data_IF_506966430896
#
_entry.id   IF_506966430896
#
_cell.length_a   1.000
_cell.length_b   1.000
_cell.length_c   1.000
_cell.angle_alpha   90.00
_cell.angle_beta   90.00
_cell.angle_gamma   90.00
#
_symmetry.space_group_name_H-M   'P 1'
#
loop_
_entity.id
_entity.type
_entity.pdbx_description
1 polymer ?
#
# COMPACT_ATOMS: atom_id res chain seq x y z
N UNK A 1 -16.84 22.37 53.70
CA UNK A 1 -16.78 23.55 52.09
C UNK A 1 -17.33 22.68 51.42
N UNK A 2 -18.51 22.98 50.47
CA UNK A 2 -18.86 22.56 49.41
C UNK A 2 -17.78 21.81 48.57
N UNK A 3 -17.87 20.87 47.74
CA UNK A 3 -16.99 20.61 46.94
C UNK A 3 -16.47 21.72 45.87
N UNK A 4 -15.45 22.39 45.62
CA UNK A 4 -15.53 23.53 44.58
C UNK A 4 -15.42 22.93 43.19
N UNK A 5 -16.37 22.91 42.32
CA UNK A 5 -16.00 22.21 41.21
C UNK A 5 -14.83 22.85 40.13
N UNK A 6 -13.64 22.69 39.90
CA UNK A 6 -12.43 22.83 38.89
C UNK A 6 -12.65 23.05 37.69
N UNK A 7 -14.00 22.07 37.33
CA UNK A 7 -14.22 21.53 36.01
C UNK A 7 -15.11 22.35 35.06
N UNK A 8 -15.54 22.39 33.83
CA UNK A 8 -16.03 22.96 33.33
C UNK A 8 -17.46 21.36 33.54
N UNK A 9 -18.82 22.44 32.67
CA UNK A 9 -20.09 21.41 32.74
C UNK A 9 -19.95 20.34 31.55
N UNK A 10 -19.65 19.03 32.00
CA UNK A 10 -19.43 18.06 30.66
C UNK A 10 -18.17 17.20 30.81
N UNK A 11 -17.40 17.87 31.44
CA UNK A 11 -15.80 17.38 31.81
C UNK A 11 -15.92 16.15 32.90
N UNK A 12 -15.57 14.97 31.96
CA UNK A 12 -15.31 13.68 33.06
C UNK A 12 -14.17 13.81 33.59
N UNK A 13 -14.09 13.24 34.90
CA UNK A 13 -12.30 13.30 35.35
C UNK A 13 -12.67 11.73 35.93
N UNK A 14 -11.78 10.81 35.35
CA UNK A 14 -10.96 9.34 36.11
C UNK A 14 -10.09 9.47 36.87
N UNK A 15 -9.49 9.05 38.02
CA UNK A 15 -8.74 9.02 38.71
C UNK A 15 -8.28 7.41 38.98
N UNK A 16 -6.92 7.27 39.07
CA UNK A 16 -5.77 6.29 39.50
C UNK A 16 -6.01 4.75 39.08
N UNK A 17 -7.12 4.44 40.21
CA UNK A 17 -7.73 3.00 40.04
C UNK A 17 -8.57 3.29 38.38
N UNK A 18 -9.32 3.82 38.53
CA UNK A 18 -10.42 3.78 37.64
C UNK A 18 -10.15 4.52 36.05
N UNK A 19 -8.74 5.11 36.14
CA UNK A 19 -8.49 5.98 35.22
C UNK A 19 -7.45 4.45 34.27
N UNK A 20 -6.91 4.00 35.19
CA UNK A 20 -6.25 2.65 35.00
C UNK A 20 -7.22 1.20 34.68
N UNK A 21 -7.84 1.05 34.65
CA UNK A 21 -9.05 0.17 34.76
C UNK A 21 -9.88 0.79 33.35
N UNK A 22 -10.26 1.91 33.52
CA UNK A 22 -10.68 2.45 31.86
C UNK A 22 -9.46 2.16 30.42
N UNK A 23 -8.26 2.22 30.86
CA UNK A 23 -7.16 2.04 30.09
C UNK A 23 -7.37 0.63 29.66
N UNK A 24 -7.04 -0.49 30.68
CA UNK A 24 -7.13 -1.82 30.42
C UNK A 24 -8.60 -2.75 29.99
N UNK A 25 -9.36 -1.87 29.79
CA UNK A 25 -10.32 -2.34 29.61
C UNK A 25 -10.34 -2.08 27.69
N UNK A 26 -10.02 -0.63 27.57
CA UNK A 26 -10.00 -0.30 26.27
C UNK A 26 -8.94 -1.30 25.43
N UNK A 27 -7.85 -1.09 25.82
CA UNK A 27 -6.83 -1.90 25.24
C UNK A 27 -7.12 -3.08 25.09
N UNK A 28 -7.88 -4.37 26.23
CA UNK A 28 -7.84 -5.65 25.96
C UNK A 28 -9.18 -5.71 24.94
N UNK A 29 -9.89 -5.18 24.87
CA UNK A 29 -11.76 -5.06 24.01
C UNK A 29 -11.23 -4.83 22.53
N UNK A 30 -10.25 -4.06 22.42
CA UNK A 30 -9.13 -3.81 21.34
C UNK A 30 -8.45 -5.12 20.50
N UNK A 31 -7.73 -5.52 21.53
CA UNK A 31 -6.98 -6.84 21.46
C UNK A 31 -8.19 -8.30 21.09
N UNK A 32 -9.18 -8.00 22.00
CA UNK A 32 -10.10 -9.43 21.75
C UNK A 32 -10.80 -9.32 20.69
N UNK A 33 -10.79 -7.62 19.98
CA UNK A 33 -11.64 -7.87 18.77
C UNK A 33 -11.01 -8.27 17.33
N UNK A 34 -9.39 -8.11 17.64
CA UNK A 34 -8.60 -8.24 16.60
C UNK A 34 -8.11 -9.95 16.30
N UNK A 35 -7.99 -10.51 17.71
CA UNK A 35 -7.70 -11.57 17.98
C UNK A 35 -7.90 -12.96 17.26
N UNK A 36 -9.73 -12.59 16.62
CA UNK A 36 -10.15 -13.76 15.30
C UNK A 36 -9.57 -13.56 13.88
N UNK A 37 -8.78 -12.51 13.58
CA UNK A 37 -8.55 -12.15 12.53
C UNK A 37 -6.69 -12.97 12.10
N UNK A 38 -5.91 -13.28 13.49
CA UNK A 38 -4.68 -13.61 13.72
C UNK A 38 -4.98 -15.12 13.33
N UNK A 39 -3.62 -15.66 12.73
CA UNK A 39 -3.29 -16.89 12.10
C UNK A 39 -3.90 -17.38 10.81
N UNK A 40 -3.34 -18.76 10.51
CA UNK A 40 -3.76 -19.23 9.19
C UNK A 40 -5.28 -19.62 9.39
N UNK A 41 -5.76 -19.91 10.35
CA UNK A 41 -7.49 -20.20 10.78
C UNK A 41 -7.61 -18.91 10.92
N UNK A 42 -7.42 -17.76 10.82
CA UNK A 42 -8.40 -16.36 10.97
C UNK A 42 -9.64 -15.85 10.45
N UNK A 43 -10.23 -15.90 10.99
CA UNK A 43 -11.60 -15.30 9.97
C UNK A 43 -11.56 -13.73 9.84
N UNK A 44 -12.19 -13.49 8.66
CA UNK A 44 -12.13 -11.83 8.21
C UNK A 44 -12.99 -11.47 9.19
N UNK A 45 -13.54 -9.89 9.31
CA UNK A 45 -14.65 -9.14 9.58
C UNK A 45 -15.44 -8.16 8.24
N UNK A 46 -16.12 -8.17 8.37
CA UNK A 46 -16.95 -7.80 7.54
C UNK A 46 -17.55 -6.36 8.54
N UNK A 47 -17.17 -5.04 7.51
CA UNK A 47 -17.07 -3.92 8.19
C UNK A 47 -18.55 -2.94 6.94
N UNK A 48 -19.24 -2.25 7.39
CA UNK A 48 -20.45 -1.81 7.22
C UNK A 48 -20.16 0.05 7.67
N UNK A 49 -19.80 0.70 6.76
CA UNK A 49 -19.47 2.12 6.80
C UNK A 49 -21.20 2.58 6.83
N UNK A 50 -21.49 3.41 8.04
CA UNK A 50 -22.82 4.07 8.66
C UNK A 50 -23.12 5.11 7.75
N UNK A 51 -23.41 5.20 6.25
CA UNK A 51 -23.14 6.34 5.46
C UNK A 51 -24.17 5.69 4.40
N UNK A 52 -24.63 6.82 3.44
CA UNK A 52 -26.21 6.96 2.37
C UNK A 52 -25.54 5.48 1.37
N UNK A 53 -23.93 5.15 1.24
CA UNK A 53 -23.39 4.59 0.68
C UNK A 53 -23.65 2.78 0.54
N UNK A 54 -23.72 2.81 2.47
CA UNK A 54 -23.76 1.59 3.12
C UNK A 54 -22.59 0.79 2.56
N UNK A 55 -20.89 1.21 2.17
CA UNK A 55 -19.83 0.21 1.84
C UNK A 55 -19.73 -0.97 2.41
N UNK A 56 -19.51 -2.22 2.25
CA UNK A 56 -19.68 -3.40 2.93
C UNK A 56 -18.18 -3.51 2.59
N UNK A 57 -17.05 -3.80 3.46
CA UNK A 57 -15.57 -4.23 3.41
C UNK A 57 -15.39 -5.51 4.02
N UNK A 58 -14.85 -6.22 3.22
CA UNK A 58 -14.63 -7.70 4.18
C UNK A 58 -12.89 -7.46 4.23
N UNK A 59 -12.22 -8.02 5.25
CA UNK A 59 -10.88 -7.59 5.29
C UNK A 59 -10.13 -8.49 6.58
N UNK A 60 -9.11 -9.14 6.72
CA UNK A 60 -8.82 -9.84 7.66
C UNK A 60 -7.50 -8.68 8.66
N UNK A 61 -7.39 -8.09 7.40
CA UNK A 61 -5.91 -6.37 8.30
C UNK A 61 -6.31 -5.89 8.93
N UNK A 62 -5.99 -6.23 10.36
CA UNK A 62 -6.20 -5.67 11.86
C UNK A 62 -5.75 -3.98 11.63
N UNK A 63 -5.04 -3.26 10.79
CA UNK A 63 -5.04 -1.75 10.67
C UNK A 63 -6.28 -1.69 10.17
N UNK A 64 -6.72 -2.26 8.82
CA UNK A 64 -8.01 -1.60 8.10
C UNK A 64 -9.27 -1.29 9.00
N UNK A 65 -9.26 -3.11 9.60
CA UNK A 65 -10.42 -3.30 10.95
C UNK A 65 -10.46 -2.10 11.94
N UNK A 66 -9.08 -1.65 12.78
CA UNK A 66 -9.22 -1.05 13.86
C UNK A 66 -9.44 0.69 12.81
N UNK A 67 -8.97 0.81 11.96
CA UNK A 67 -9.14 2.54 11.24
C UNK A 67 -10.81 3.02 10.75
N UNK A 68 -11.53 1.86 10.73
CA UNK A 68 -12.98 1.36 10.65
C UNK A 68 -13.70 2.18 11.38
N UNK A 69 -13.21 1.44 12.93
CA UNK A 69 -14.28 1.51 14.13
C UNK A 69 -13.90 2.67 14.96
N UNK A 70 -14.79 3.32 15.37
CA UNK A 70 -15.14 4.50 16.08
C UNK A 70 -15.12 4.54 17.33
N UNK A 71 -13.73 4.47 18.10
CA UNK A 71 -13.15 4.03 19.42
C UNK A 71 -12.92 5.70 20.39
N UNK A 72 -14.11 5.78 21.54
CA UNK A 72 -13.85 6.84 22.23
C UNK A 72 -12.44 6.73 23.37
N UNK A 73 -12.04 5.50 23.59
CA UNK A 73 -11.42 4.99 24.67
C UNK A 73 -9.90 5.48 24.34
N UNK A 74 -9.31 6.59 25.15
CA UNK A 74 -7.93 7.15 24.69
C UNK A 74 -6.70 6.20 24.58
N UNK A 75 -6.53 5.07 25.88
CA UNK A 75 -5.59 3.80 25.52
C UNK A 75 -5.81 2.55 24.38
N UNK A 76 -7.56 3.11 23.85
CA UNK A 76 -7.53 2.01 22.89
C UNK A 76 -7.00 2.95 21.26
N UNK A 77 -7.25 3.86 21.53
CA UNK A 77 -7.09 4.90 20.34
C UNK A 77 -5.21 4.55 20.12
N UNK A 78 -4.40 4.91 21.22
CA UNK A 78 -3.25 4.56 20.94
C UNK A 78 -2.78 3.20 20.83
N UNK A 79 -3.57 1.99 20.37
CA UNK A 79 -3.04 0.60 19.85
C UNK A 79 -3.59 0.98 18.82
N UNK A 80 -4.77 1.54 18.18
CA UNK A 80 -5.10 2.08 16.70
C UNK A 80 -4.14 2.86 16.11
N UNK A 81 -3.27 3.82 16.62
CA UNK A 81 -2.28 4.49 15.91
C UNK A 81 -0.83 3.33 16.36
N UNK A 82 -0.30 2.62 17.12
CA UNK A 82 0.25 1.77 16.85
C UNK A 82 0.05 0.42 16.02
N UNK A 83 -1.22 0.15 15.62
CA UNK A 83 -1.35 -0.95 14.23
C UNK A 83 -0.77 -0.19 12.58
N UNK A 84 -1.24 1.12 12.70
CA UNK A 84 -1.26 2.15 11.44
C UNK A 84 0.56 2.10 11.15
N UNK A 85 1.17 2.44 12.52
CA UNK A 85 2.72 3.06 12.41
C UNK A 85 3.60 1.48 11.81
N UNK A 86 2.71 0.09 12.56
CA UNK A 86 3.24 -1.11 12.13
C UNK A 86 2.81 -1.32 10.32
N UNK A 87 2.15 -0.82 10.42
CA UNK A 87 1.38 -1.02 8.51
C UNK A 87 2.18 0.08 7.51
N UNK A 88 2.38 1.21 7.96
CA UNK A 88 3.25 2.04 7.43
C UNK A 88 4.84 1.74 7.23
N UNK A 89 5.07 1.20 8.02
CA UNK A 89 6.78 0.64 8.20
C UNK A 89 7.14 -0.60 7.42
N UNK A 90 6.51 -1.52 7.78
CA UNK A 90 6.37 -2.83 7.65
C UNK A 90 5.11 -3.41 6.38
N UNK A 91 4.44 -3.03 6.44
CA UNK A 91 3.05 -3.68 5.68
C UNK A 91 2.24 -5.11 6.29
N UNK A 92 2.78 -5.53 6.85
CA UNK A 92 2.45 -6.74 7.97
C UNK A 92 2.57 -7.16 9.41
N UNK A 93 1.85 -7.37 10.02
CA UNK A 93 1.73 -8.17 11.68
C UNK A 93 0.63 -6.87 12.31
N UNK A 94 0.14 -5.95 11.83
CA UNK A 94 -0.66 -5.06 12.01
C UNK A 94 -1.83 -6.05 13.67
N UNK A 95 -2.20 -7.05 13.19
CA UNK A 95 -3.00 -7.84 14.20
C UNK A 95 -1.84 -8.27 14.81
N UNK A 96 -0.46 -9.07 14.93
CA UNK A 96 0.05 -9.46 15.87
C UNK A 96 0.61 -8.18 17.06
N UNK A 97 1.19 -6.90 16.65
CA UNK A 97 1.46 -5.88 17.62
C UNK A 97 0.36 -5.87 18.34
N UNK A 98 -1.03 -5.57 17.87
CA UNK A 98 -2.27 -5.32 18.58
C UNK A 98 -2.37 -6.35 19.81
N UNK A 99 -2.59 -7.48 19.16
CA UNK A 99 -2.72 -8.58 19.99
C UNK A 99 -1.79 -8.74 21.41
N UNK A 100 -0.39 -8.62 20.57
CA UNK A 100 0.83 -8.63 21.80
C UNK A 100 0.73 -7.55 22.57
N UNK A 101 0.29 -6.14 22.63
CA UNK A 101 0.28 -5.25 23.55
C UNK A 101 -0.79 -5.16 24.17
N UNK A 102 -2.03 -5.85 24.13
CA UNK A 102 -3.16 -6.18 24.91
C UNK A 102 -3.05 -7.23 25.80
N UNK A 103 -2.29 -8.19 25.49
CA UNK A 103 -1.99 -9.11 26.25
C UNK A 103 -1.03 -9.03 27.24
N UNK A 104 0.31 -7.93 26.94
CA UNK A 104 1.00 -7.42 27.91
C UNK A 104 0.08 -6.40 28.64
N UNK A 105 -0.71 -5.61 28.39
CA UNK A 105 -1.47 -4.73 29.28
C UNK A 105 -2.22 -5.78 30.28
N UNK A 106 -3.05 -7.12 29.84
CA UNK A 106 -3.79 -7.89 30.42
C UNK A 106 -2.93 -8.59 31.81
N UNK A 107 -1.72 -8.86 31.12
CA UNK A 107 -0.80 -9.46 32.58
C UNK A 107 -0.43 -8.49 33.21
N UNK A 108 0.12 -6.62 32.75
CA UNK A 108 0.13 -5.99 33.86
C UNK A 108 -0.89 -5.41 34.78
N UNK A 109 -1.89 -5.89 34.43
CA UNK A 109 -3.36 -5.93 34.95
C UNK A 109 -2.82 -6.81 37.04
N UNK A 110 -2.86 -8.01 36.00
CA UNK A 110 -3.03 -9.06 37.28
C UNK A 110 -1.46 -8.74 38.26
N UNK A 111 -0.27 -7.98 37.74
CA UNK A 111 0.59 -7.64 38.73
C UNK A 111 0.64 -6.65 39.39
N UNK A 112 -0.12 -5.92 39.02
CA UNK A 112 -0.59 -4.38 39.58
C UNK A 112 -1.27 -4.89 40.35
N UNK A 113 -2.56 -5.97 40.52
CA UNK A 113 -3.39 -6.22 41.40
C UNK A 113 -2.86 -7.36 42.81
N UNK A 114 -1.43 -8.02 42.44
CA UNK A 114 0.11 -8.25 43.16
C UNK A 114 0.06 -6.78 44.08
N UNK A 115 -0.44 -5.93 44.02
CA UNK A 115 0.23 -4.70 44.76
C UNK A 115 1.66 -4.20 44.33
N UNK A 116 2.03 -4.53 42.49
CA UNK A 116 3.44 -3.83 42.45
C UNK A 116 3.29 -2.80 41.51
N UNK A 117 4.17 -1.83 41.66
CA UNK A 117 4.13 -0.53 41.21
C UNK A 117 4.68 -0.46 39.98
N UNK A 118 2.72 -0.10 38.74
CA UNK A 118 3.34 0.40 37.40
C UNK A 118 5.07 0.87 36.51
N UNK A 119 5.98 1.47 37.38
CA UNK A 119 6.93 2.04 37.20
C UNK A 119 8.08 0.58 37.36
N UNK A 120 7.86 0.14 38.52
CA UNK A 120 8.71 -1.16 38.16
C UNK A 120 8.54 -2.04 36.90
N UNK A 121 6.99 -2.77 36.66
CA UNK A 121 6.58 -3.51 35.92
C UNK A 121 7.22 -3.05 34.91
N UNK A 122 7.09 -1.70 33.62
CA UNK A 122 7.92 -1.07 33.12
C UNK A 122 9.28 -1.28 33.06
N UNK A 123 10.23 -1.09 34.04
CA UNK A 123 11.54 -0.98 33.98
C UNK A 123 11.90 -3.15 33.65
N UNK A 124 11.12 -3.42 34.20
CA UNK A 124 11.25 -4.55 34.01
C UNK A 124 11.07 -5.06 32.18
N UNK A 125 9.75 -4.78 32.03
CA UNK A 125 9.66 -4.71 30.49
C UNK A 125 10.67 -4.47 29.75
N UNK A 126 11.41 -3.49 29.83
CA UNK A 126 12.37 -2.47 28.83
C UNK A 126 13.64 -3.62 29.04
N UNK A 127 14.13 -4.07 30.15
CA UNK A 127 14.70 -5.05 30.15
C UNK A 127 14.78 -6.30 29.25
N UNK A 128 12.94 -7.38 29.61
CA UNK A 128 13.20 -8.02 28.25
C UNK A 128 12.90 -7.83 27.17
N UNK A 129 12.46 -6.85 26.55
CA UNK A 129 12.88 -6.38 25.70
C UNK A 129 14.13 -6.58 25.12
N UNK A 130 14.81 -5.56 25.39
CA UNK A 130 16.22 -5.63 25.17
C UNK A 130 16.80 -6.91 25.30
N UNK A 131 16.87 -8.04 26.05
CA UNK A 131 16.78 -9.62 26.02
C UNK A 131 16.21 -10.18 25.16
N UNK A 132 14.85 -9.98 24.69
CA UNK A 132 14.27 -10.66 23.34
C UNK A 132 14.73 -10.18 21.90
N UNK A 133 15.09 -8.80 21.62
CA UNK A 133 15.69 -8.22 20.43
C UNK A 133 17.03 -9.05 20.39
N UNK A 134 17.92 -9.32 21.35
CA UNK A 134 19.52 -9.92 21.24
C UNK A 134 19.12 -11.09 20.60
N UNK A 135 18.35 -12.00 21.22
CA UNK A 135 17.92 -13.46 21.26
C UNK A 135 17.28 -13.37 19.70
N UNK A 136 16.68 -12.27 19.25
CA UNK A 136 15.10 -12.76 18.05
C UNK A 136 17.18 -11.92 17.11
N UNK A 137 18.08 -11.60 17.72
CA UNK A 137 19.18 -11.75 16.06
C UNK A 137 19.96 -12.65 16.30
N UNK A 138 20.16 -13.02 17.32
CA UNK A 138 21.14 -14.33 17.93
C UNK A 138 20.40 -15.39 16.19
N UNK A 139 18.90 -15.86 16.95
CA UNK A 139 18.21 -16.69 16.23
C UNK A 139 18.16 -16.18 14.87
N UNK A 140 18.51 -15.31 13.99
CA UNK A 140 18.18 -14.91 12.55
C UNK A 140 19.22 -15.31 11.57
N UNK A 141 18.59 -16.08 10.42
CA UNK A 141 19.34 -16.19 9.07
C UNK A 141 19.82 -15.28 8.59
N UNK A 142 20.85 -14.98 7.94
CA UNK A 142 20.96 -14.43 6.73
C UNK A 142 21.14 -15.19 5.53
N UNK A 143 20.68 -15.17 4.36
CA UNK A 143 21.10 -15.89 2.80
C UNK A 143 21.11 -14.79 1.89
N UNK A 144 21.52 -13.34 2.08
CA UNK A 144 21.82 -12.34 1.14
C UNK A 144 22.66 -12.79 0.07
N UNK A 145 24.06 -13.74 0.70
CA UNK A 145 24.97 -13.44 -0.45
C UNK A 145 24.49 -15.08 -1.53
N UNK A 146 23.17 -15.78 -0.93
CA UNK A 146 22.94 -16.92 -2.05
C UNK A 146 21.86 -16.73 -2.87
N UNK A 147 21.57 -16.27 -3.86
CA UNK A 147 20.43 -15.58 -4.59
C UNK A 147 18.99 -16.48 -4.74
N UNK A 148 19.64 -17.87 -4.96
CA UNK A 148 19.04 -19.12 -5.50
C UNK A 148 18.05 -19.34 -3.56
N UNK A 149 18.77 -19.69 -2.66
CA UNK A 149 18.48 -19.51 -1.34
C UNK A 149 17.77 -18.22 -0.86
N UNK A 150 18.09 -17.12 -1.37
CA UNK A 150 17.13 -15.93 -0.97
C UNK A 150 15.99 -16.24 -1.64
N UNK A 151 15.80 -16.65 -2.82
CA UNK A 151 14.65 -16.21 -3.77
C UNK A 151 13.65 -17.51 -3.08
N UNK A 152 14.12 -18.19 -2.53
CA UNK A 152 13.36 -19.51 -1.79
C UNK A 152 13.13 -18.60 -0.26
N UNK A 153 13.70 -18.07 0.12
CA UNK A 153 13.34 -17.33 1.69
C UNK A 153 11.96 -16.76 0.84
N UNK A 154 12.24 -15.64 0.25
CA UNK A 154 11.17 -14.23 -0.17
C UNK A 154 9.99 -15.11 -0.65
N UNK A 155 10.15 -16.53 -1.25
CA UNK A 155 8.32 -17.33 -1.42
C UNK A 155 8.02 -17.94 -0.45
N UNK A 156 9.05 -17.88 0.65
CA UNK A 156 8.28 -18.49 2.04
C UNK A 156 7.77 -17.50 2.80
N UNK A 157 8.26 -16.44 2.85
CA UNK A 157 7.79 -15.59 3.54
C UNK A 157 6.41 -15.10 2.68
N UNK A 158 6.44 -15.17 1.63
CA UNK A 158 4.92 -14.51 1.16
C UNK A 158 4.21 -15.63 0.76
N UNK A 159 4.52 -16.75 1.01
CA UNK A 159 3.68 -18.06 1.80
C UNK A 159 2.37 -18.09 2.53
N UNK A 160 3.73 -17.52 3.50
CA UNK A 160 3.46 -17.21 5.02
C UNK A 160 2.19 -15.85 5.33
N UNK A 161 2.88 -14.71 4.61
CA UNK A 161 1.76 -13.85 5.02
C UNK A 161 0.61 -14.00 4.33
N UNK A 162 0.49 -15.13 3.06
CA UNK A 162 -0.93 -14.67 2.50
C UNK A 162 -1.26 -16.12 3.21
N UNK A 163 -1.11 -16.60 3.92
CA UNK A 163 -1.68 -18.09 4.51
C UNK A 163 -2.89 -17.41 5.80
N UNK A 164 -3.25 -16.86 6.00
CA UNK A 164 -3.87 -16.21 6.96
C UNK A 164 -5.27 -15.79 5.78
N UNK A 165 -5.18 -15.72 4.74
CA UNK A 165 -6.06 -14.42 4.18
C UNK A 165 -7.00 -15.01 2.87
N UNK A 166 -7.70 -14.47 2.10
CA UNK A 166 -8.91 -14.84 1.41
C UNK A 166 -7.61 -16.08 0.21
N UNK A 167 -6.31 -15.66 -0.07
CA UNK A 167 -5.59 -16.11 -1.29
C UNK A 167 -5.31 -17.40 -0.77
N UNK A 168 -5.61 -17.86 0.21
CA UNK A 168 -4.63 -19.18 0.75
C UNK A 168 -5.09 -20.25 0.24
N UNK A 169 -5.85 -20.88 -1.10
CA UNK A 169 -6.29 -21.92 -1.71
C UNK A 169 -5.18 -21.11 -2.80
N UNK A 170 -4.98 -19.69 -3.77
CA UNK A 170 -3.97 -19.95 -4.87
C UNK A 170 -2.87 -19.18 -3.96
N UNK A 171 -2.46 -19.76 -2.72
CA UNK A 171 -1.11 -18.56 -2.01
C UNK A 171 0.24 -19.23 -2.97
N UNK A 172 0.81 -20.30 -3.90
CA UNK A 172 1.43 -20.60 -4.55
C UNK A 172 1.89 -19.35 -5.60
N UNK A 173 0.42 -19.34 -6.57
CA UNK A 173 0.53 -18.94 -7.42
C UNK A 173 0.58 -17.21 -7.24
N UNK A 174 0.03 -16.58 -6.30
CA UNK A 174 0.25 -15.45 -5.97
C UNK A 174 1.82 -14.80 -5.32
N UNK A 175 2.30 -16.42 -4.53
CA UNK A 175 3.72 -15.91 -3.84
C UNK A 175 4.68 -15.59 -4.97
N UNK A 176 4.75 -16.34 -6.19
CA UNK A 176 5.59 -16.38 -7.22
C UNK A 176 4.93 -15.02 -7.71
N UNK A 177 3.66 -14.70 -8.05
CA UNK A 177 3.78 -12.85 -8.44
C UNK A 177 4.34 -12.27 -7.83
N UNK A 178 3.84 -12.22 -6.37
CA UNK A 178 5.04 -11.00 -5.51
C UNK A 178 6.13 -10.96 -5.49
N UNK A 179 6.74 -12.08 -5.64
CA UNK A 179 8.11 -12.15 -5.19
C UNK A 179 8.63 -12.03 -6.68
N UNK A 180 7.94 -12.06 -7.90
CA UNK A 180 8.75 -11.92 -9.35
C UNK A 180 8.39 -10.55 -9.47
N UNK A 181 7.37 -9.74 -8.88
CA UNK A 181 6.78 -8.43 -8.86
C UNK A 181 8.24 -7.52 -8.27
N UNK A 182 8.41 -7.76 -6.87
CA UNK A 182 9.54 -7.41 -6.23
C UNK A 182 11.04 -7.63 -7.04
N UNK A 183 11.33 -8.81 -7.34
CA UNK A 183 12.35 -9.02 -7.47
C UNK A 183 13.22 -8.22 -9.13
N UNK A 184 11.88 -7.45 -9.93
CA UNK A 184 11.67 -6.64 -11.08
C UNK A 184 11.73 -5.11 -10.53
N UNK A 185 12.12 -4.96 -9.37
CA UNK A 185 11.99 -3.40 -8.86
C UNK A 185 13.70 -3.12 -8.66
N UNK A 186 14.57 -4.28 -8.68
CA UNK A 186 15.77 -4.12 -8.52
C UNK A 186 16.40 -3.30 -7.42
N UNK A 187 15.51 -3.42 -6.40
CA UNK A 187 15.88 -3.09 -4.89
C UNK A 187 15.39 -1.19 -4.49
N UNK A 188 14.50 -0.87 -5.92
CA UNK A 188 14.26 0.58 -5.68
C UNK A 188 13.22 0.98 -4.60
N UNK A 189 12.96 -0.31 -3.92
CA UNK A 189 11.94 -0.31 -2.53
C UNK A 189 11.22 0.28 -2.69
N UNK A 190 10.16 1.20 -3.52
CA UNK A 190 9.17 1.74 -4.03
C UNK A 190 8.05 0.76 -4.82
N UNK A 191 7.05 1.05 -3.53
CA UNK A 191 5.85 -0.11 -3.84
C UNK A 191 5.14 0.78 -4.87
N UNK A 192 5.17 2.08 -5.09
CA UNK A 192 4.08 2.75 -6.25
C UNK A 192 4.53 2.60 -7.78
N UNK A 193 5.93 1.80 -7.78
CA UNK A 193 5.81 1.11 -9.38
C UNK A 193 5.52 -0.06 -9.58
N UNK A 194 4.59 -0.64 -8.71
CA UNK A 194 3.64 -1.90 -8.40
C UNK A 194 2.23 -1.48 -8.58
N UNK A 195 1.72 -1.48 -10.08
CA UNK A 195 0.27 -1.37 -10.11
C UNK A 195 -0.34 -2.19 -9.91
N UNK A 196 -1.89 -2.56 -9.57
CA UNK A 196 -2.37 -3.37 -8.76
C UNK A 196 -3.89 -2.83 -9.83
N UNK A 197 -4.12 -3.53 -10.74
CA UNK A 197 -5.97 -3.24 -11.92
C UNK A 197 -6.25 -4.25 -11.20
N UNK A 198 -7.17 -4.11 -10.78
CA UNK A 198 -8.66 -5.18 -10.70
C UNK A 198 -9.71 -4.91 -11.53
N UNK A 199 -9.97 -5.83 -12.11
CA UNK A 199 -10.96 -6.47 -13.44
C UNK A 199 -11.97 -7.61 -12.87
N UNK A 200 -13.29 -7.02 -12.80
CA UNK A 200 -13.94 -7.96 -12.60
C UNK A 200 -14.52 -9.20 -13.35
N UNK A 201 -14.72 -10.41 -12.96
CA UNK A 201 -15.06 -11.37 -14.25
C UNK A 201 -13.83 -12.70 -14.00
N UNK A 202 -13.95 -13.82 -14.28
CA UNK A 202 -12.89 -14.83 -13.95
C UNK A 202 -12.91 -15.43 -12.34
N UNK A 203 -11.74 -15.89 -12.01
CA UNK A 203 -11.16 -17.14 -11.04
C UNK A 203 -10.27 -15.88 -10.55
N UNK A 204 -9.74 -16.26 -9.18
CA UNK A 204 -8.47 -15.12 -8.35
C UNK A 204 -7.22 -16.13 -9.33
N UNK A 205 -7.25 -17.45 -9.64
CA UNK A 205 -5.94 -18.24 -10.62
C UNK A 205 -6.01 -17.52 -11.86
N UNK A 206 -7.02 -16.78 -12.20
CA UNK A 206 -6.67 -15.56 -13.60
C UNK A 206 -6.21 -14.53 -13.43
N UNK A 207 -5.30 -14.05 -12.56
CA UNK A 207 -4.63 -12.96 -12.14
C UNK A 207 -3.04 -13.15 -12.39
N UNK A 208 -2.29 -12.17 -13.07
CA UNK A 208 -1.23 -12.34 -13.75
C UNK A 208 -0.57 -11.23 -13.29
N UNK A 209 1.01 -11.55 -13.28
CA UNK A 209 2.01 -10.47 -13.97
C UNK A 209 2.54 -9.91 -15.11
N UNK A 210 1.54 -8.79 -15.63
CA UNK A 210 2.12 -8.48 -16.88
C UNK A 210 4.12 -8.25 -16.93
N UNK A 211 4.30 -8.13 -18.35
CA UNK A 211 5.73 -8.29 -18.57
C UNK A 211 6.00 -6.89 -19.09
N UNK A 212 4.83 -6.00 -19.64
CA UNK A 212 4.92 -4.93 -19.29
C UNK A 212 4.45 -3.33 -18.80
N UNK A 213 3.42 -3.05 -19.06
CA UNK A 213 2.66 -1.59 -18.69
C UNK A 213 1.47 -2.24 -19.16
N UNK A 214 0.46 -2.56 -18.64
CA UNK A 214 -1.39 -2.15 -18.65
C UNK A 214 -1.90 -0.69 -18.09
N UNK A 215 -1.75 0.06 -19.13
CA UNK A 215 -2.50 1.71 -18.46
C UNK A 215 -4.06 1.74 -18.75
N UNK A 216 -4.75 1.98 -17.59
CA UNK A 216 -6.07 2.31 -17.59
C UNK A 216 -6.33 3.21 -18.13
N UNK A 217 -7.06 3.95 -18.59
CA UNK A 217 -7.76 5.10 -19.04
C UNK A 217 -9.18 4.95 -18.95
N UNK A 218 -9.28 6.51 -19.00
CA UNK A 218 -10.98 6.61 -18.15
C UNK A 218 -10.96 7.98 -18.89
N UNK A 219 -11.94 8.43 -19.71
CA UNK A 219 -12.76 9.67 -19.91
C UNK A 219 -13.07 10.23 -18.96
N UNK A 220 -13.01 11.36 -19.04
CA UNK A 220 -13.32 12.96 -17.58
C UNK A 220 -13.61 13.98 -18.48
N UNK A 221 -14.90 14.59 -18.63
CA UNK A 221 -14.81 16.18 -19.45
C UNK A 221 -14.40 16.64 -18.20
N UNK A 222 -13.23 17.72 -17.93
CA UNK A 222 -13.67 19.14 -17.39
C UNK A 222 -14.02 20.14 -18.20
N UNK A 223 -14.40 21.06 -17.57
CA UNK A 223 -15.64 22.28 -18.69
C UNK A 223 -14.20 23.28 -17.73
N UNK A 224 -13.43 24.24 -19.02
CA UNK A 224 -14.01 25.25 -19.21
C UNK A 224 -13.49 26.72 -18.57
N UNK A 225 -12.09 27.32 -18.75
CA UNK A 225 -11.80 28.47 -18.45
C UNK A 225 -12.51 30.20 -19.04
N UNK A 226 -12.34 30.72 -18.27
CA UNK A 226 -13.61 32.22 -18.96
C UNK A 226 -12.82 33.22 -19.97
N UNK A 227 -12.87 33.66 -20.61
CA UNK A 227 -12.03 34.45 -21.35
C UNK A 227 -13.18 36.13 -21.06
N UNK A 228 -12.55 37.06 -20.98
CA UNK A 228 -13.48 38.45 -20.84
C UNK A 228 -12.60 39.04 -22.16
N UNK A 229 -13.77 39.57 -23.14
CA UNK A 229 -13.56 40.65 -24.40
C UNK A 229 -13.96 41.70 -24.25
N UNK A 230 -13.54 42.51 -25.33
CA UNK A 230 -14.53 44.03 -25.17
C UNK A 230 -15.10 44.23 -26.24
N UNK A 231 -14.58 43.32 -27.20
CA UNK A 231 -15.05 43.26 -28.72
C UNK A 231 -15.71 42.02 -29.19
N UNK A 232 -16.09 41.29 -30.16
CA UNK A 232 -16.03 40.32 -31.11
C UNK A 232 -15.22 40.52 -32.14
N UNK A 233 -14.78 41.11 -32.93
CA UNK A 233 -13.45 40.91 -33.70
C UNK A 233 -12.17 40.67 -32.63
N UNK A 234 -11.82 41.22 -31.56
CA UNK A 234 -10.91 40.82 -30.75
C UNK A 234 -11.27 39.39 -30.21
N UNK A 235 -12.09 38.55 -30.10
CA UNK A 235 -12.32 37.74 -29.96
C UNK A 235 -12.10 36.32 -31.26
N UNK A 236 -12.19 37.01 -32.60
CA UNK A 236 -11.62 36.18 -33.33
C UNK A 236 -10.05 36.26 -33.76
N UNK A 237 -9.46 37.62 -33.54
CA UNK A 237 -8.02 37.40 -33.60
C UNK A 237 -7.33 36.77 -32.04
N UNK A 238 -7.92 36.43 -31.44
CA UNK A 238 -7.86 35.91 -29.87
C UNK A 238 -7.64 34.26 -30.35
N UNK A 239 -8.75 33.65 -30.77
CA UNK A 239 -9.22 32.34 -31.20
C UNK A 239 -8.35 32.01 -32.55
N UNK A 240 -7.93 32.82 -33.02
CA UNK A 240 -7.10 32.38 -34.30
C UNK A 240 -5.53 32.45 -34.19
N UNK A 241 -5.17 33.60 -32.93
CA UNK A 241 -3.66 33.16 -32.07
C UNK A 241 -3.29 32.18 -31.16
N UNK A 242 -5.01 31.93 -30.59
CA UNK A 242 -4.40 30.39 -29.53
C UNK A 242 -4.31 29.40 -29.97
N UNK A 243 -5.14 28.90 -31.33
CA UNK A 243 -5.02 27.93 -32.82
C UNK A 243 -3.22 27.70 -33.60
N UNK A 244 -3.19 29.08 -34.22
CA UNK A 244 -1.13 29.39 -33.89
C UNK A 244 -0.62 28.95 -33.36
N UNK A 245 -0.72 29.19 -32.01
CA UNK A 245 -0.03 28.67 -30.83
C UNK A 245 0.14 27.38 -30.25
N UNK A 246 -1.22 26.67 -30.40
CA UNK A 246 -1.38 24.83 -30.02
C UNK A 246 -0.63 24.13 -31.26
N UNK A 247 -0.74 25.15 -32.40
CA UNK A 247 -0.16 24.40 -33.66
C UNK A 247 1.54 24.28 -33.58
N UNK A 248 2.09 25.50 -33.57
CA UNK A 248 3.62 25.80 -33.10
C UNK A 248 3.88 24.60 -31.88
N UNK A 249 3.02 24.47 -30.79
CA UNK A 249 3.59 23.72 -29.74
C UNK A 249 3.47 22.29 -30.63
N UNK A 250 2.62 21.61 -30.78
CA UNK A 250 2.70 20.32 -31.21
C UNK A 250 3.63 20.11 -32.76
N UNK A 251 3.96 21.22 -33.81
CA UNK A 251 5.08 21.18 -34.09
C UNK A 251 6.48 20.70 -33.91
N UNK A 252 6.62 21.47 -32.69
CA UNK A 252 7.41 21.36 -31.67
C UNK A 252 8.09 20.17 -31.15
N UNK A 253 6.52 19.70 -30.66
CA UNK A 253 6.78 17.80 -30.46
C UNK A 253 6.98 17.24 -31.44
N UNK A 254 6.49 17.22 -32.65
CA UNK A 254 6.99 16.32 -33.51
C UNK A 254 8.32 16.53 -34.17
N UNK A 255 9.26 17.74 -33.76
CA UNK A 255 10.69 17.65 -33.94
C UNK A 255 11.27 16.57 -33.29
N UNK A 256 10.44 16.14 -32.12
CA UNK A 256 11.70 15.16 -31.31
C UNK A 256 11.45 13.56 -32.27
N UNK A 257 10.61 13.56 -33.33
CA UNK A 257 10.87 12.06 -34.03
C UNK A 257 10.06 11.14 -33.53
N UNK A 258 8.71 11.20 -32.54
CA UNK A 258 8.15 9.99 -31.82
C UNK A 258 6.87 9.41 -32.08
N UNK A 259 6.88 8.32 -31.52
CA UNK A 259 5.32 7.73 -32.44
C UNK A 259 4.37 7.65 -31.42
N UNK A 260 4.19 7.87 -30.49
CA UNK A 260 3.38 7.99 -29.62
C UNK A 260 3.60 9.05 -28.29
N UNK A 261 3.34 10.26 -28.05
CA UNK A 261 2.92 11.06 -26.70
C UNK A 261 1.88 10.58 -25.80
N UNK A 262 2.45 10.84 -24.65
CA UNK A 262 1.39 10.65 -23.56
C UNK A 262 1.69 11.67 -22.49
N UNK A 263 0.23 12.34 -22.42
CA UNK A 263 0.71 13.21 -21.58
C UNK A 263 -0.64 13.70 -20.50
N UNK A 264 0.00 14.09 -19.17
CA UNK A 264 -0.38 13.83 -18.31
C UNK A 264 -2.16 14.65 -18.42
N UNK A 265 -1.92 16.05 -18.97
CA UNK A 265 -3.03 16.56 -19.19
C UNK A 265 -3.87 16.43 -20.34
N UNK A 266 -5.28 16.46 -20.20
CA UNK A 266 -6.26 16.09 -21.63
C UNK A 266 -5.43 16.86 -22.77
N UNK A 267 -6.00 16.02 -24.02
CA UNK A 267 -5.30 17.19 -25.24
C UNK A 267 -6.53 17.09 -25.85
N UNK A 268 -6.69 18.70 -26.30
CA UNK A 268 -7.66 18.80 -27.13
C UNK A 268 -8.36 18.97 -28.48
N UNK A 269 -8.95 18.24 -28.70
CA UNK A 269 -9.16 17.65 -30.30
C UNK A 269 -8.50 18.06 -31.39
N UNK A 270 -8.48 19.69 -31.30
CA UNK A 270 -7.64 19.96 -32.29
C UNK A 270 -6.03 19.93 -32.44
N UNK A 271 -5.08 20.02 -31.28
CA UNK A 271 -4.40 19.60 -30.95
C UNK A 271 -4.07 17.39 -31.71
N UNK A 272 -5.07 17.65 -31.21
CA UNK A 272 -5.24 15.48 -31.20
C UNK A 272 -4.88 14.70 -32.47
N UNK A 273 -6.18 15.59 -33.62
CA UNK A 273 -6.08 15.32 -34.72
C UNK A 273 -4.90 15.76 -36.06
N UNK A 274 -4.16 17.10 -34.99
CA UNK A 274 -2.37 17.55 -35.69
C UNK A 274 -1.49 16.09 -35.23
N UNK A 275 -1.72 15.65 -34.50
CA UNK A 275 -0.86 14.43 -33.94
C UNK A 275 -1.21 13.04 -34.56
N UNK A 276 -2.79 13.11 -35.21
CA UNK A 276 -3.16 11.93 -36.05
C UNK A 276 -3.04 11.81 -37.11
N UNK A 277 -2.63 13.44 -38.27
CA UNK A 277 -2.39 13.38 -39.30
C UNK A 277 -0.69 13.11 -39.21
N UNK A 278 -0.66 13.22 -38.28
CA UNK A 278 0.95 13.14 -38.29
C UNK A 278 1.81 11.78 -38.02
N UNK A 279 0.39 11.18 -37.61
CA UNK A 279 0.65 9.83 -37.47
C UNK A 279 0.99 8.90 -36.69
N UNK A 280 0.94 10.28 -35.43
CA UNK A 280 1.47 10.40 -33.88
C UNK A 280 0.49 9.84 -33.34
N UNK A 281 0.55 8.59 -32.29
CA UNK A 281 -0.70 8.73 -31.21
C UNK A 281 -0.62 9.23 -30.03
N UNK A 282 -1.76 10.11 -29.83
CA UNK A 282 -1.64 10.57 -28.20
C UNK A 282 -2.62 10.08 -27.31
N UNK A 283 -1.85 9.72 -25.87
CA UNK A 283 -2.60 9.47 -24.90
C UNK A 283 -2.94 10.50 -24.07
N UNK A 284 -3.93 10.96 -23.40
CA UNK A 284 -4.50 11.65 -22.73
C UNK A 284 -4.52 11.42 -21.32
N UNK A 285 -4.81 12.35 -20.37
CA UNK A 285 -4.93 12.18 -19.41
C UNK A 285 -3.98 10.90 -18.48
N UNK A 286 -2.71 10.71 -18.37
CA UNK A 286 -2.41 9.57 -17.37
C UNK A 286 -1.85 10.25 -16.13
N UNK A 287 -2.56 9.54 -15.21
CA UNK A 287 -2.31 9.73 -13.51
C UNK A 287 -0.76 10.56 -13.56
N UNK A 288 -0.55 11.28 -12.14
CA UNK A 288 0.89 11.12 -12.15
C UNK A 288 1.56 10.06 -11.64
N UNK A 289 1.29 8.94 -10.79
CA UNK A 289 2.07 7.76 -10.58
C UNK A 289 1.86 6.86 -12.50
N UNK A 290 0.85 7.38 -13.02
CA UNK A 290 1.20 6.49 -14.50
C UNK A 290 1.83 7.01 -14.97
N UNK A 291 2.43 8.09 -15.20
CA UNK A 291 3.14 8.56 -15.83
C UNK A 291 4.95 8.44 -15.29
N UNK A 292 4.78 8.45 -14.59
CA UNK A 292 5.95 7.90 -13.60
C UNK A 292 6.49 6.31 -13.82
N UNK A 293 5.93 5.91 -13.82
CA UNK A 293 5.63 4.21 -13.76
C UNK A 293 6.05 4.03 -15.28
N UNK A 294 5.49 4.75 -16.41
CA UNK A 294 5.49 4.80 -17.74
C UNK A 294 7.18 4.89 -18.33
N UNK A 295 7.47 5.72 -17.36
CA UNK A 295 9.15 6.63 -17.44
C UNK A 295 10.00 5.43 -16.90
N UNK A 296 9.84 4.80 -15.44
CA UNK A 296 10.81 3.65 -15.08
C UNK A 296 10.43 2.82 -16.75
N UNK A 297 9.71 2.07 -16.77
CA UNK A 297 9.05 0.83 -17.76
C UNK A 297 10.15 1.31 -18.57
N UNK A 298 9.93 2.35 -19.60
CA UNK A 298 10.63 2.59 -21.11
C UNK A 298 11.53 3.14 -20.85
N UNK A 299 12.28 4.01 -20.00
CA UNK A 299 13.39 4.38 -19.47
C UNK A 299 13.42 5.79 -19.86
N UNK A 300 12.33 6.33 -20.11
CA UNK A 300 12.21 8.19 -20.50
C UNK A 300 12.00 8.82 -19.53
N UNK A 301 12.94 10.33 -20.14
CA UNK A 301 12.37 11.36 -19.14
C UNK A 301 11.03 12.28 -18.69
N UNK A 302 10.49 12.31 -18.01
CA UNK A 302 9.06 13.25 -18.00
C UNK A 302 9.54 14.95 -18.66
N UNK A 303 9.01 15.20 -19.25
CA UNK A 303 9.20 16.21 -19.61
C UNK A 303 8.60 17.76 -19.83
N UNK A 304 8.27 18.96 -18.90
CA UNK A 304 7.72 19.80 -19.13
C UNK A 304 8.05 20.98 -20.47
N UNK A 305 9.16 20.86 -21.15
CA UNK A 305 9.70 21.66 -22.03
C UNK A 305 10.17 21.04 -23.50
N UNK A 306 9.62 22.04 -24.04
CA UNK A 306 9.54 21.10 -25.62
C UNK A 306 10.59 21.72 -26.82
N UNK A 307 11.47 22.95 -26.49
CA UNK A 307 12.10 23.63 -26.91
C UNK A 307 13.78 22.93 -27.44
N UNK A 308 14.25 22.32 -26.89
CA UNK A 308 15.76 21.35 -26.79
C UNK A 308 15.10 19.85 -27.34
N UNK A 309 14.94 19.34 -28.40
CA UNK A 309 14.85 17.55 -28.51
C UNK A 309 15.98 16.95 -28.02
N UNK A 310 17.53 17.27 -28.16
CA UNK A 310 18.90 16.89 -27.92
C UNK A 310 18.99 16.51 -26.14
N UNK A 311 18.61 17.60 -25.54
CA UNK A 311 18.38 17.00 -24.07
C UNK A 311 17.27 15.65 -23.28
N UNK A 312 16.67 16.01 -24.00
CA UNK A 312 15.14 14.75 -23.69
C UNK A 312 15.60 13.17 -24.12
N UNK A 313 15.71 12.50 -23.39
CA UNK A 313 15.34 10.99 -23.01
C UNK A 313 14.36 10.30 -23.40
N UNK A 314 14.11 10.21 -24.72
CA UNK A 314 13.07 9.57 -25.41
C UNK A 314 12.94 7.87 -24.45
N UNK A 315 11.70 7.87 -24.14
CA UNK A 315 11.38 6.26 -23.59
C UNK A 315 11.28 5.40 -25.01
N UNK A 316 11.76 3.85 -24.74
CA UNK A 316 11.21 2.75 -26.07
C UNK A 316 10.69 1.44 -25.52
N UNK A 317 9.23 1.29 -26.25
CA UNK A 317 9.05 0.08 -26.48
C UNK A 317 8.96 -0.52 -27.46
N UNK A 318 9.13 -2.47 -27.10
CA UNK A 318 8.82 -2.91 -28.78
C UNK A 318 7.39 -2.64 -29.35
N UNK A 319 6.19 -2.64 -29.07
CA UNK A 319 4.74 -2.95 -29.33
C UNK A 319 3.62 -2.04 -28.49
N UNK A 320 3.21 -1.38 -28.98
CA UNK A 320 2.06 -0.93 -28.05
C UNK A 320 0.91 -1.02 -28.46
N UNK A 321 -0.15 -1.81 -28.13
CA UNK A 321 -1.42 -2.33 -28.64
C UNK A 321 -2.53 -2.19 -27.88
N UNK A 322 -4.12 -2.28 -27.90
CA UNK A 322 -5.00 -2.13 -27.41
C UNK A 322 -5.45 -3.43 -26.76
N UNK A 323 -5.33 -4.31 -25.75
CA UNK A 323 -5.77 -5.60 -25.14
C UNK A 323 -7.11 -5.25 -24.13
N UNK A 324 -8.05 -6.07 -24.66
CA UNK A 324 -9.75 -6.65 -24.05
C UNK A 324 -9.03 -7.03 -22.56
N UNK A 325 -9.41 -6.24 -21.37
CA UNK A 325 -9.41 -7.40 -20.13
C UNK A 325 -10.53 -7.26 -19.51
N UNK A 326 -10.92 -7.96 -19.77
CA UNK A 326 -13.01 -8.41 -18.90
C UNK A 326 -13.62 -7.36 -20.58
N UNK A 327 -14.02 -6.48 -19.81
CA UNK A 327 -15.15 -5.15 -20.51
C UNK A 327 -14.54 -4.13 -20.72
N UNK A 328 -13.43 -4.30 -20.53
CA UNK A 328 -12.25 -2.89 -20.83
C UNK A 328 -11.15 -2.87 -21.69
N UNK A 329 -11.03 -1.36 -22.41
CA UNK A 329 -10.22 -1.74 -23.41
C UNK A 329 -8.92 -0.82 -23.18
N UNK A 330 -7.74 -1.48 -22.78
CA UNK A 330 -6.69 -0.48 -22.30
C UNK A 330 -5.31 -0.93 -22.67
N UNK A 331 -4.34 0.11 -22.89
CA UNK A 331 -3.23 0.05 -23.70
C UNK A 331 -2.69 -1.09 -23.02
N UNK A 332 -1.66 -1.53 -23.87
CA UNK A 332 -0.39 -3.02 -22.97
C UNK A 332 0.63 -2.42 -23.85
N UNK A 333 2.12 -1.68 -23.06
CA UNK A 333 3.16 -1.82 -23.54
C UNK A 333 4.30 -3.02 -23.85
N UNK A 334 4.34 -3.32 -24.46
CA UNK A 334 5.15 -4.69 -24.68
C UNK A 334 6.89 -4.63 -24.61
N UNK A 335 7.32 -5.29 -24.45
CA UNK A 335 9.00 -5.79 -24.73
C UNK A 335 9.54 -4.13 -23.94
N UNK A 336 9.53 -3.83 -22.76
CA UNK A 336 10.06 -2.01 -22.50
C UNK A 336 11.69 -2.90 -21.88
N UNK A 337 12.54 -1.47 -21.70
CA UNK A 337 14.01 -1.06 -22.12
C UNK A 337 14.35 -1.79 -20.97
N UNK A 338 13.55 -1.06 -19.33
CA UNK A 338 14.01 -1.06 -18.10
C UNK A 338 13.99 -2.23 -17.24
N UNK A 339 12.12 -1.77 -17.24
CA UNK A 339 11.44 -3.08 -16.82
C UNK A 339 11.49 -3.18 -15.26
N UNK A 340 11.20 -1.66 -14.57
CA UNK A 340 11.88 -1.37 -13.39
C UNK A 340 10.49 -0.94 -12.70
N UNK A 341 9.27 -1.32 -13.70
CA UNK A 341 7.85 -1.54 -13.18
C UNK A 341 7.21 -2.02 -13.58
N UNK A 342 6.15 -3.18 -12.83
CA UNK A 342 5.28 -3.88 -13.57
C UNK A 342 3.69 -3.54 -12.99
N UNK A 343 3.07 -3.76 -13.80
CA UNK A 343 1.64 -4.07 -13.75
C UNK A 343 1.07 -5.97 -13.26
N UNK A 344 0.30 -5.80 -11.97
CA UNK A 344 -0.63 -6.93 -11.63
C UNK A 344 -2.20 -6.66 -11.71
N UNK A 345 -2.50 -7.50 -12.40
CA UNK A 345 -4.37 -7.67 -13.20
C UNK A 345 -4.46 -8.83 -12.09
N UNK A 346 -5.27 -7.79 -11.04
CA UNK A 346 -6.32 -9.07 -10.14
C UNK A 346 -7.60 -9.36 -11.20
N UNK A 347 -8.23 -10.25 -11.09
CA UNK A 347 -9.34 -11.00 -11.25
C UNK A 347 -9.87 -11.28 -10.21
N UNK A 348 -11.43 -11.42 -10.41
CA UNK A 348 -12.02 -12.06 -9.34
C UNK A 348 -13.93 -11.91 -9.32
N UNK A 349 -14.65 -12.68 -8.68
CA UNK A 349 -15.86 -13.06 -9.05
C UNK A 349 -16.65 -11.40 -8.49
N UNK A 350 -16.27 -11.11 -7.10
CA UNK A 350 -16.80 -10.25 -6.68
C UNK A 350 -15.95 -8.79 -6.38
N UNK A 351 -16.67 -7.90 -6.17
CA UNK A 351 -15.72 -6.57 -6.14
C UNK A 351 -14.79 -6.85 -4.71
N UNK A 352 -15.48 -7.50 -3.37
CA UNK A 352 -15.24 -7.80 -2.34
C UNK A 352 -13.50 -8.61 -2.07
N UNK A 353 -13.54 -9.30 -2.67
CA UNK A 353 -13.18 -10.50 -3.29
C UNK A 353 -11.58 -9.66 -3.90
N UNK A 354 -12.16 -8.92 -5.03
CA UNK A 354 -10.84 -8.04 -5.45
C UNK A 354 -10.34 -6.95 -4.56
N UNK A 355 -11.08 -6.57 -4.15
CA UNK A 355 -10.68 -5.75 -2.68
C UNK A 355 -9.66 -5.99 -1.97
N UNK A 356 -9.64 -7.54 -1.21
CA UNK A 356 -9.27 -7.77 -0.09
C UNK A 356 -8.06 -8.58 -1.41
N UNK A 357 -8.12 -8.90 -2.18
CA UNK A 357 -7.07 -9.49 -2.52
C UNK A 357 -5.90 -8.66 -3.21
N UNK A 358 -6.54 -7.02 -3.71
CA UNK A 358 -5.12 -6.32 -3.21
C UNK A 358 -4.71 -5.82 -1.84
N UNK A 359 -5.12 -6.26 -0.89
CA UNK A 359 -4.35 -5.28 0.26
C UNK A 359 -3.76 -6.71 0.37
N UNK A 360 -4.51 -8.24 0.26
CA UNK A 360 -3.59 -9.14 0.69
C UNK A 360 -2.51 -9.48 0.37
N UNK A 361 -2.25 -9.34 -0.69
CA UNK A 361 -1.08 -9.09 -2.06
C UNK A 361 -0.12 -7.29 -1.91
N UNK A 362 -0.45 -6.44 -1.63
CA UNK A 362 -0.20 -5.08 -1.09
C UNK A 362 1.10 -5.54 0.27
N UNK A 363 0.09 -6.55 1.06
CA UNK A 363 1.08 -6.96 2.70
C UNK A 363 2.23 -7.68 2.22
N UNK A 364 1.71 -8.64 1.54
CA UNK A 364 3.08 -9.38 0.96
C UNK A 364 3.99 -8.64 0.00
N UNK A 365 3.55 -7.64 -0.92
CA UNK A 365 4.67 -7.02 -1.34
C UNK A 365 5.26 -5.74 -0.89
N UNK A 366 4.78 -5.19 0.27
CA UNK A 366 5.53 -4.67 1.74
C UNK A 366 6.54 -5.31 2.33
N UNK A 367 6.18 -6.74 2.40
CA UNK A 367 6.87 -7.60 3.41
C UNK A 367 7.91 -7.75 2.69
N UNK A 368 8.22 -8.44 1.32
CA UNK A 368 9.08 -8.49 0.44
C UNK A 368 10.07 -7.49 0.02
N UNK A 369 9.58 -6.03 0.23
CA UNK A 369 10.32 -5.09 -0.71
C UNK A 369 11.08 -5.11 0.77
N UNK A 370 10.85 -4.60 2.03
CA UNK A 370 11.46 -4.66 3.35
C UNK A 370 12.34 -5.85 3.23
N UNK A 371 12.22 -7.13 2.98
CA UNK A 371 12.94 -8.05 3.21
C UNK A 371 13.97 -7.88 2.27
N UNK A 372 13.70 -7.36 1.25
CA UNK A 372 14.87 -6.82 0.30
C UNK A 372 16.08 -5.86 1.20
N UNK A 373 15.45 -5.32 1.44
CA UNK A 373 16.75 -4.20 2.43
C UNK A 373 17.01 -5.09 3.92
N UNK A 374 16.66 -5.52 4.31
CA UNK A 374 17.03 -6.44 5.57
C UNK A 374 16.62 -7.66 4.97
N UNK A 375 17.90 -8.29 4.83
CA UNK A 375 17.58 -9.79 4.29
C UNK A 375 17.79 -11.18 5.26
N UNK A 376 17.94 -10.59 6.93
CA UNK A 376 17.68 -11.40 7.61
C UNK A 376 16.12 -11.94 7.89
N UNK A 377 16.17 -13.16 8.08
CA UNK A 377 14.76 -13.97 8.05
C UNK A 377 14.91 -14.87 9.51
N UNK A 378 13.58 -15.08 10.04
CA UNK A 378 13.07 -15.62 11.28
C UNK A 378 12.00 -16.45 11.03
N UNK A 379 12.15 -17.91 11.56
CA UNK A 379 11.31 -18.91 11.76
C UNK A 379 9.71 -18.50 12.39
N UNK A 380 8.31 -18.50 11.53
CA UNK A 380 7.46 -17.84 12.07
C UNK A 380 6.74 -18.96 13.12
N UNK A 381 5.24 -18.90 12.65
CA UNK A 381 4.55 -19.87 13.59
C UNK A 381 4.65 -20.29 14.74
N UNK A 382 4.71 -19.09 15.81
CA UNK A 382 5.01 -19.05 16.88
C UNK A 382 6.31 -19.55 17.82
N UNK A 383 6.91 -20.12 17.04
CA UNK A 383 8.21 -20.75 17.46
C UNK A 383 9.23 -19.53 18.03
N UNK A 384 9.30 -18.58 17.41
CA UNK A 384 10.26 -17.57 18.23
C UNK A 384 9.36 -16.96 19.57
N UNK A 385 7.93 -16.76 19.51
CA UNK A 385 7.52 -16.31 20.16
C UNK A 385 7.52 -17.56 21.79
N UNK A 386 8.32 -18.97 21.03
CA UNK A 386 8.72 -19.59 22.65
C UNK A 386 9.76 -19.67 23.04
N UNK A 387 11.03 -19.56 21.13
CA UNK A 387 12.28 -19.10 22.10
C UNK A 387 12.32 -18.02 23.01
N UNK A 388 11.56 -16.51 23.18
CA UNK A 388 11.65 -15.35 23.11
C UNK A 388 11.47 -15.88 24.74
N UNK A 389 10.30 -16.17 25.19
CA UNK A 389 9.70 -15.81 27.06
C UNK A 389 10.84 -17.21 27.11
N UNK A 390 11.34 -18.07 26.64
CA UNK A 390 12.23 -18.81 27.49
C UNK A 390 13.63 -18.16 28.26
N UNK A 391 14.07 -17.82 27.15
CA UNK A 391 15.64 -16.80 27.43
C UNK A 391 14.71 -15.44 28.32
N UNK A 392 13.87 -15.15 28.07
CA UNK A 392 13.94 -13.81 28.89
C UNK A 392 13.66 -14.43 30.45
N UNK A 393 12.56 -15.50 30.38
CA UNK A 393 12.49 -16.45 31.73
C UNK A 393 13.94 -16.83 32.36
N UNK A 394 15.18 -16.83 31.53
CA UNK A 394 16.15 -17.26 32.19
C UNK A 394 16.97 -16.22 32.41
N UNK A 395 16.68 -15.19 31.88
CA UNK A 395 17.67 -14.13 32.23
C UNK A 395 16.93 -13.41 32.97
N UNK A 396 15.64 -13.63 33.51
CA UNK A 396 14.86 -13.47 34.55
C UNK A 396 15.23 -13.71 35.63
N UNK A 397 15.95 -15.24 35.43
CA UNK A 397 16.08 -16.21 36.92
C UNK A 397 17.85 -15.89 36.78
N UNK A 398 18.47 -14.89 36.13
CA UNK A 398 19.94 -14.65 36.66
C UNK A 398 19.89 -13.23 37.49
N UNK A 399 18.69 -12.68 37.36
CA UNK A 399 18.62 -11.55 38.09
C UNK A 399 18.50 -11.68 39.09
#
# INVERSE_FOLDING_TARGET
MAPVNIFRSGADEEKAETARLSSFVGAIAIGDLVKSTLGPKGMDKILLSGGKSGTVTVTNDGATILKAIGVDNPAAKVLVDMSKVQDDEVGDGTTSVTVLAAELLREAELLIAKKIHPQTIISGWRKATQTAREALREAAADHSNDAARFQEDLLNIARTTLSSKLLTHHKAHFSQLAVDAVMRLKGSGNLEAIHVIKKLGGSLTDSYLDEGEVFCWTRRLIFGSRVRVDSTAKVAEIELAEKEKMKEKVERILKHGINCFINRQLIYNYPEQLFAQAGVMAIEHADFAGVERLALVTGGEITSTFEHPELVKLGQCKLIEEVMIGEDMLIHFSGVAMGEACTVVLRGATQQILDEAERSLHDALCVLAQTVKEPRTVYGGARHHRVLPGEAADAAERL
#
